data_IF_888739233022
#
_entry.id   IF_888739233022
#
_cell.length_a   1.000
_cell.length_b   1.000
_cell.length_c   1.000
_cell.angle_alpha   90.00
_cell.angle_beta   90.00
_cell.angle_gamma   90.00
#
_symmetry.space_group_name_H-M   'P 1'
#
loop_
_entity.id
_entity.type
_entity.pdbx_description
1 polymer ?
#
# COMPACT_ATOMS: atom_id res chain seq x y z
N UNK A 1 23.48 -5.40 29.31
CA UNK A 1 23.46 -5.52 31.29
C UNK A 1 22.66 -5.00 31.16
N UNK A 2 21.62 -4.36 32.02
CA UNK A 2 21.38 -3.42 32.63
C UNK A 2 21.64 -3.67 33.97
N UNK A 3 22.12 -2.12 34.87
CA UNK A 3 22.28 -2.10 36.21
C UNK A 3 21.58 -0.95 36.68
N UNK A 4 20.72 -1.52 37.82
CA UNK A 4 19.85 0.01 38.26
C UNK A 4 20.95 0.47 39.42
N UNK A 5 20.70 1.89 39.67
CA UNK A 5 21.36 2.54 40.78
C UNK A 5 19.91 2.88 41.85
N UNK A 6 19.89 2.81 42.96
CA UNK A 6 18.96 3.21 43.74
C UNK A 6 18.70 4.94 43.92
N UNK A 7 19.21 5.84 43.41
CA UNK A 7 18.98 7.13 43.74
C UNK A 7 18.86 7.54 41.57
N UNK A 8 17.62 8.17 42.23
CA UNK A 8 17.20 8.94 40.99
C UNK A 8 18.51 9.07 40.29
N UNK A 9 18.14 9.79 39.18
CA UNK A 9 18.54 10.90 38.02
C UNK A 9 17.99 12.18 38.73
N UNK A 10 17.03 12.52 38.80
CA UNK A 10 16.92 14.17 39.63
C UNK A 10 16.08 13.44 40.88
N UNK A 11 16.49 14.99 41.68
CA UNK A 11 15.80 15.05 42.78
C UNK A 11 14.03 15.42 42.77
N UNK A 12 13.35 14.05 43.54
CA UNK A 12 11.75 14.38 43.68
C UNK A 12 11.52 14.83 44.86
N UNK A 13 11.15 16.23 44.34
CA UNK A 13 9.57 16.53 45.62
C UNK A 13 8.62 16.90 45.28
N UNK A 14 7.38 16.41 46.31
CA UNK A 14 6.13 16.77 46.23
C UNK A 14 5.38 17.09 47.58
N UNK A 15 5.44 18.40 47.52
CA UNK A 15 5.04 19.98 49.08
C UNK A 15 3.71 18.81 49.08
N UNK A 16 2.68 19.14 48.77
CA UNK A 16 0.80 18.64 48.49
C UNK A 16 0.84 17.77 47.51
N UNK A 17 0.40 16.75 48.24
CA UNK A 17 -0.20 15.68 47.21
C UNK A 17 -1.49 15.59 46.55
N UNK A 18 -1.14 16.02 45.07
CA UNK A 18 -3.39 16.24 44.22
C UNK A 18 -3.30 14.79 43.44
N UNK A 19 -3.79 13.80 44.56
CA UNK A 19 -4.65 12.97 42.84
C UNK A 19 -5.17 12.88 41.99
N UNK A 20 -5.85 14.15 41.71
CA UNK A 20 -5.89 14.28 40.10
C UNK A 20 -4.75 14.84 39.20
N UNK A 21 -3.87 15.52 39.70
CA UNK A 21 -2.41 15.78 38.59
C UNK A 21 -2.15 14.30 39.16
N UNK A 22 -1.89 13.59 39.66
CA UNK A 22 -0.91 12.29 39.93
C UNK A 22 -1.84 11.49 38.76
N UNK A 23 -2.91 11.41 38.01
CA UNK A 23 -4.14 10.80 37.16
C UNK A 23 -3.09 11.10 36.00
N UNK A 24 -3.00 12.54 35.54
CA UNK A 24 -2.36 13.40 34.60
C UNK A 24 -1.08 13.27 34.49
N UNK A 25 -0.55 12.98 35.18
CA UNK A 25 1.31 12.26 35.29
C UNK A 25 0.85 10.70 34.36
N UNK A 26 0.40 10.32 34.32
CA UNK A 26 0.20 8.61 33.69
C UNK A 26 0.57 8.91 32.69
N UNK A 27 -0.13 10.00 31.74
CA UNK A 27 0.11 10.50 30.44
C UNK A 27 1.36 10.23 30.04
N UNK A 28 2.38 11.03 30.92
CA UNK A 28 3.80 10.91 30.81
C UNK A 28 4.78 9.59 31.28
N UNK A 29 4.00 8.16 31.63
CA UNK A 29 4.06 7.25 32.08
C UNK A 29 4.14 5.81 31.39
N UNK A 30 2.75 5.79 31.55
CA UNK A 30 2.06 4.97 30.20
C UNK A 30 1.42 5.02 29.30
N UNK A 31 1.02 6.48 28.81
CA UNK A 31 0.77 7.20 27.45
C UNK A 31 1.32 7.53 26.42
N UNK A 32 1.05 7.77 25.37
CA UNK A 32 1.58 7.34 23.47
C UNK A 32 2.63 8.04 23.51
N UNK A 33 2.96 9.36 24.37
CA UNK A 33 3.91 10.08 24.08
C UNK A 33 4.57 10.13 25.39
N UNK A 34 4.46 9.01 26.33
CA UNK A 34 5.59 8.92 27.53
C UNK A 34 6.83 8.10 27.94
N UNK A 35 7.27 8.20 28.68
CA UNK A 35 8.84 7.48 28.77
C UNK A 35 8.87 6.08 28.44
N UNK A 36 8.25 5.43 28.73
CA UNK A 36 8.08 4.42 28.65
C UNK A 36 7.94 3.89 26.75
N UNK A 37 7.22 4.59 26.45
CA UNK A 37 6.93 4.73 24.88
C UNK A 37 9.09 5.22 24.12
N UNK A 38 9.17 6.08 24.89
CA UNK A 38 10.45 6.83 24.33
C UNK A 38 11.51 5.65 24.57
N UNK A 39 11.43 5.19 25.82
CA UNK A 39 12.60 4.50 25.89
C UNK A 39 12.31 3.02 25.44
N UNK A 40 11.45 2.49 25.34
CA UNK A 40 11.21 1.11 24.56
C UNK A 40 11.60 1.43 22.72
N UNK A 41 10.91 2.60 21.89
CA UNK A 41 11.22 2.79 20.69
C UNK A 41 12.38 2.62 20.62
N UNK A 42 13.64 3.52 21.62
CA UNK A 42 15.00 3.87 21.18
C UNK A 42 16.09 2.68 21.31
N UNK A 43 15.57 1.89 22.79
CA UNK A 43 16.04 0.68 22.47
C UNK A 43 16.04 -0.31 21.53
N UNK A 44 14.89 -0.25 20.98
CA UNK A 44 14.56 -1.68 20.19
C UNK A 44 14.65 -1.18 18.62
N UNK A 45 14.99 0.38 18.29
CA UNK A 45 15.34 0.84 17.12
C UNK A 45 17.12 0.72 16.92
N UNK A 46 17.94 0.65 18.25
CA UNK A 46 19.45 0.74 18.89
C UNK A 46 19.54 -0.71 18.58
N UNK A 47 18.69 -1.80 18.82
CA UNK A 47 18.91 -3.21 18.93
C UNK A 47 18.87 -3.64 17.00
N UNK A 48 17.93 -3.16 16.40
CA UNK A 48 18.04 -2.99 15.03
C UNK A 48 19.06 -2.67 14.08
N UNK A 49 19.47 -1.22 14.59
CA UNK A 49 20.49 -0.57 14.27
C UNK A 49 22.13 -1.07 13.50
N UNK A 50 22.41 -0.90 12.44
CA UNK A 50 23.46 -1.26 11.85
C UNK A 50 24.85 -0.46 11.58
N UNK A 51 24.48 0.95 12.40
CA UNK A 51 25.37 1.53 12.29
C UNK A 51 25.53 1.55 13.79
N UNK A 52 26.99 1.53 14.15
CA UNK A 52 27.48 1.34 15.71
C UNK A 52 27.32 3.11 15.97
N UNK A 53 27.22 4.13 15.44
CA UNK A 53 27.89 5.43 16.24
C UNK A 53 26.07 5.88 16.69
N UNK A 54 25.50 5.45 15.94
CA UNK A 54 24.04 5.98 15.95
C UNK A 54 23.20 5.01 16.62
N UNK A 55 23.79 3.45 16.57
CA UNK A 55 23.32 2.85 17.84
C UNK A 55 23.40 3.02 19.25
N UNK A 56 25.33 3.04 19.28
CA UNK A 56 25.44 3.94 20.72
C UNK A 56 24.83 5.00 21.06
N UNK A 57 24.15 5.97 20.49
CA UNK A 57 23.30 7.19 20.62
C UNK A 57 21.71 6.56 21.01
N UNK A 58 21.22 5.72 20.21
CA UNK A 58 19.76 5.10 20.39
C UNK A 58 19.95 4.71 21.95
N UNK A 59 20.86 3.70 22.19
CA UNK A 59 20.87 2.91 23.14
C UNK A 59 20.88 3.96 24.83
N UNK A 60 22.01 4.78 24.63
CA UNK A 60 22.03 6.32 25.67
C UNK A 60 21.07 6.69 25.74
N UNK A 61 19.88 7.42 25.12
CA UNK A 61 18.68 7.92 25.37
C UNK A 61 17.75 6.76 25.39
N UNK A 62 17.60 5.80 24.87
CA UNK A 62 16.83 5.03 25.48
C UNK A 62 17.10 4.50 26.65
N UNK A 63 18.47 4.68 27.93
CA UNK A 63 18.77 4.32 28.82
C UNK A 63 18.17 5.44 30.06
N UNK A 64 18.86 6.45 29.30
CA UNK A 64 17.77 8.00 30.28
C UNK A 64 16.74 8.12 30.45
N UNK A 65 15.70 7.54 29.17
CA UNK A 65 14.26 7.56 29.35
C UNK A 65 13.56 6.53 30.52
N UNK A 66 14.37 5.59 30.59
CA UNK A 66 14.10 4.61 31.59
C UNK A 66 13.88 5.37 33.12
N UNK A 67 15.34 6.02 32.73
CA UNK A 67 15.62 7.02 34.41
C UNK A 67 14.58 8.07 34.26
N UNK A 68 13.98 8.31 33.33
CA UNK A 68 12.99 9.62 33.18
C UNK A 68 11.78 8.93 33.54
N UNK A 69 11.02 7.48 33.23
CA UNK A 69 10.18 7.04 33.31
C UNK A 69 10.20 6.86 35.15
N UNK A 70 11.67 6.25 35.75
CA UNK A 70 11.13 6.29 37.45
C UNK A 70 11.09 7.28 37.88
N UNK A 71 11.50 8.52 37.59
CA UNK A 71 11.03 10.24 37.93
C UNK A 71 9.59 10.07 38.26
N UNK A 72 9.27 10.12 36.94
CA UNK A 72 7.98 10.76 36.83
C UNK A 72 6.97 9.48 37.55
N UNK A 73 7.55 7.93 37.14
CA UNK A 73 6.61 7.19 38.17
C UNK A 73 6.83 7.51 39.69
N UNK A 74 7.74 7.65 40.39
CA UNK A 74 7.90 9.15 41.67
C UNK A 74 7.19 9.55 41.80
N UNK A 75 6.72 10.28 40.95
CA UNK A 75 5.79 11.90 40.82
C UNK A 75 4.33 11.43 41.19
N UNK A 76 3.94 10.52 39.98
CA UNK A 76 2.99 10.15 39.97
C UNK A 76 2.87 9.54 41.28
N UNK A 77 3.32 8.32 41.78
CA UNK A 77 3.47 7.76 43.09
C UNK A 77 3.00 8.67 44.31
N UNK A 78 3.84 9.80 44.12
CA UNK A 78 3.54 10.93 45.39
C UNK A 78 2.32 11.45 45.61
N UNK A 79 1.79 11.86 43.97
CA UNK A 79 0.64 12.57 44.26
C UNK A 79 -0.54 11.80 44.46
N UNK A 80 -0.88 10.34 43.82
CA UNK A 80 -1.83 9.39 43.95
C UNK A 80 -1.81 8.54 45.60
N UNK A 81 -0.40 8.80 46.54
CA UNK A 81 -0.45 8.94 47.92
C UNK A 81 -1.80 8.34 48.36
N UNK A 82 -2.61 9.47 48.75
CA UNK A 82 -4.10 9.31 49.45
C UNK A 82 -4.76 8.56 48.69
N UNK A 83 -5.10 8.50 47.38
CA UNK A 83 -6.38 7.69 47.18
C UNK A 83 -6.22 5.85 47.78
N UNK A 84 -5.37 5.48 48.30
CA UNK A 84 -5.11 4.09 49.11
C UNK A 84 -5.61 4.18 50.13
N UNK A 85 -5.92 5.38 50.91
CA UNK A 85 -6.77 5.28 52.46
C UNK A 85 -7.34 6.35 52.47
N UNK A 86 -7.96 7.37 51.49
CA UNK A 86 -8.76 8.92 52.12
C UNK A 86 -9.84 8.39 51.16
N UNK A 87 -11.06 8.14 51.44
CA UNK A 87 -12.23 7.99 50.34
C UNK A 87 -12.36 8.67 49.14
N UNK A 88 -12.64 10.34 49.76
CA UNK A 88 -12.76 11.81 49.08
C UNK A 88 -11.84 11.07 47.97
N UNK A 89 -10.70 11.05 48.20
CA UNK A 89 -9.24 11.08 46.89
C UNK A 89 -9.26 9.63 46.53
N UNK A 90 -9.74 8.74 46.78
CA UNK A 90 -10.36 7.77 45.54
C UNK A 90 -11.20 8.36 44.86
N UNK A 91 -12.50 8.89 45.26
CA UNK A 91 -13.20 8.79 44.50
C UNK A 91 -12.99 10.47 42.69
N UNK A 92 -11.66 10.78 42.71
CA UNK A 92 -10.91 11.48 42.01
C UNK A 92 -10.73 10.00 41.01
N UNK A 93 -10.60 8.97 41.10
CA UNK A 93 -10.37 7.90 39.96
C UNK A 93 -9.89 6.68 40.60
N UNK A 94 -11.64 5.75 41.02
CA UNK A 94 -11.90 4.85 41.42
C UNK A 94 -11.06 3.49 40.98
N UNK A 95 -10.48 3.13 39.62
CA UNK A 95 -9.67 2.04 38.90
C UNK A 95 -8.28 2.40 39.70
N UNK A 96 -7.59 3.46 39.64
CA UNK A 96 -6.61 3.84 40.34
C UNK A 96 -6.47 3.50 41.92
N UNK A 97 -7.33 3.69 42.48
CA UNK A 97 -7.61 3.49 43.81
C UNK A 97 -7.96 1.88 44.29
N UNK A 98 -8.59 1.48 43.69
CA UNK A 98 -9.44 0.06 44.00
C UNK A 98 -8.54 -1.16 43.15
N UNK A 99 -8.50 -0.72 41.91
CA UNK A 99 -7.53 -1.63 41.17
C UNK A 99 -6.20 -1.48 41.27
N UNK A 100 -5.81 -0.52 40.98
CA UNK A 100 -4.23 0.07 41.55
C UNK A 100 -3.58 0.27 42.99
N UNK A 101 -4.72 0.17 43.71
CA UNK A 101 -4.11 -0.05 45.40
C UNK A 101 -3.81 1.63 45.56
N UNK A 102 -3.84 2.55 44.91
CA UNK A 102 -3.39 3.99 44.48
C UNK A 102 -1.59 3.96 44.12
N UNK A 103 -1.31 3.44 43.59
CA UNK A 103 -0.21 3.38 43.03
C UNK A 103 -0.26 3.53 41.33
N UNK A 104 0.92 3.27 40.97
CA UNK A 104 1.12 3.61 39.42
C UNK A 104 1.18 1.92 38.90
N UNK A 105 0.31 2.50 37.68
CA UNK A 105 0.22 1.04 36.54
C UNK A 105 0.39 1.41 35.24
N UNK A 106 0.33 0.42 34.44
CA UNK A 106 0.62 1.16 33.07
C UNK A 106 -0.55 1.13 32.63
N UNK A 107 -0.62 2.46 32.51
CA UNK A 107 -2.10 3.06 31.97
C UNK A 107 -1.82 4.28 31.47
N UNK A 108 -2.56 5.10 30.45
CA UNK A 108 -2.38 6.33 30.47
C UNK A 108 -3.19 7.42 31.22
N UNK A 109 -3.47 8.49 31.20
CA UNK A 109 -4.37 8.89 32.43
C UNK A 109 -5.71 9.08 32.00
N UNK A 110 -6.55 8.28 30.88
CA UNK A 110 -7.90 7.75 30.77
C UNK A 110 -7.91 6.39 31.14
N UNK A 111 -6.99 5.47 32.08
CA UNK A 111 -7.19 3.91 32.03
C UNK A 111 -7.03 3.15 31.12
N UNK A 112 -6.55 3.53 29.87
CA UNK A 112 -5.74 2.59 28.60
C UNK A 112 -4.76 2.10 28.81
N UNK A 113 -4.99 0.86 28.78
CA UNK A 113 -3.36 0.20 29.15
C UNK A 113 -2.58 0.21 27.56
N UNK A 114 -0.81 0.59 28.07
CA UNK A 114 -0.02 1.09 27.25
C UNK A 114 -0.05 -0.19 26.46
N UNK A 115 0.43 0.55 25.25
CA UNK A 115 0.19 -0.46 23.71
C UNK A 115 1.49 -0.44 22.92
N UNK A 116 2.07 -1.68 22.71
CA UNK A 116 3.51 -1.35 21.95
C UNK A 116 3.08 -0.68 20.66
N UNK A 117 1.90 -0.44 20.46
CA UNK A 117 1.21 0.28 18.73
C UNK A 117 1.91 1.74 19.14
N UNK A 118 2.00 2.32 20.13
CA UNK A 118 2.61 3.83 20.36
C UNK A 118 3.55 3.86 19.41
N UNK A 119 4.74 2.41 19.95
CA UNK A 119 6.05 2.52 19.13
C UNK A 119 6.20 3.05 17.56
N UNK A 120 7.36 3.58 16.91
CA UNK A 120 7.61 3.79 15.52
C UNK A 120 8.71 3.04 15.07
N UNK A 121 9.13 1.43 15.06
CA UNK A 121 10.71 1.03 14.94
C UNK A 121 9.89 0.70 13.45
N UNK A 122 11.14 1.02 12.36
CA UNK A 122 11.17 0.68 10.68
C UNK A 122 12.18 -0.25 10.36
N UNK A 123 13.27 0.18 11.00
CA UNK A 123 14.37 -0.72 10.94
C UNK A 123 15.03 0.14 9.46
N UNK A 124 14.47 1.12 9.21
CA UNK A 124 15.15 2.47 8.29
C UNK A 124 15.29 3.33 9.18
N UNK A 125 16.98 3.89 9.81
CA UNK A 125 17.68 4.71 10.44
C UNK A 125 17.05 5.95 10.63
N UNK A 126 17.20 6.70 9.41
CA UNK A 126 16.43 8.07 9.38
C UNK A 126 15.32 8.10 9.38
N UNK A 127 14.00 7.13 8.50
CA UNK A 127 13.01 7.29 9.14
C UNK A 127 12.60 7.07 10.94
N UNK A 128 13.30 6.26 11.25
CA UNK A 128 13.68 6.04 13.04
C UNK A 128 13.91 7.38 13.61
N UNK A 129 15.36 8.21 13.09
CA UNK A 129 15.37 9.04 13.63
C UNK A 129 14.55 10.28 13.53
N UNK A 130 13.90 10.60 12.41
CA UNK A 130 12.85 11.50 12.07
C UNK A 130 11.48 11.04 12.82
N UNK A 131 10.99 9.95 13.58
CA UNK A 131 9.87 9.65 14.03
C UNK A 131 10.56 10.03 15.27
N UNK A 132 11.66 9.29 16.04
CA UNK A 132 12.66 10.40 17.48
C UNK A 132 12.21 11.66 17.41
N UNK A 133 12.52 12.56 16.72
CA UNK A 133 12.60 13.72 16.60
C UNK A 133 11.15 14.24 17.08
N UNK A 134 10.02 13.91 16.22
CA UNK A 134 8.48 13.96 16.50
C UNK A 134 7.88 13.38 17.49
N UNK A 135 8.81 12.43 18.22
CA UNK A 135 8.73 11.65 19.74
C UNK A 135 8.53 12.96 20.99
N UNK A 136 10.15 13.01 20.79
CA UNK A 136 10.29 14.36 21.44
C UNK A 136 9.74 15.46 21.65
N UNK A 137 9.12 15.98 20.56
CA UNK A 137 8.55 17.31 20.75
C UNK A 137 7.04 16.91 20.80
N UNK A 138 6.24 15.62 20.93
CA UNK A 138 5.27 15.28 20.90
C UNK A 138 5.11 15.05 22.91
N UNK A 139 6.37 14.55 23.66
CA UNK A 139 6.69 14.64 24.82
C UNK A 139 6.91 15.70 25.63
N UNK A 140 7.68 16.58 24.76
CA UNK A 140 7.69 18.12 25.47
C UNK A 140 6.69 18.67 25.76
N UNK A 141 5.59 18.86 24.60
CA UNK A 141 4.31 19.65 24.54
C UNK A 141 3.45 19.15 25.98
N UNK A 142 3.50 17.91 25.77
CA UNK A 142 2.89 17.25 27.06
C UNK A 142 3.15 17.77 28.50
N UNK A 143 4.67 17.29 28.35
CA UNK A 143 5.09 17.99 29.66
C UNK A 143 5.02 19.56 30.00
N UNK A 144 4.86 20.72 28.87
CA UNK A 144 4.54 22.08 28.85
C UNK A 144 3.08 22.41 29.69
N UNK A 145 2.42 21.15 28.78
CA UNK A 145 0.57 21.16 29.41
C UNK A 145 0.51 20.55 31.11
N UNK A 146 1.66 19.74 31.39
CA UNK A 146 1.87 19.05 32.84
C UNK A 146 2.19 20.27 33.96
N UNK A 147 3.20 21.29 33.17
CA UNK A 147 3.95 22.17 34.22
C UNK A 147 2.59 23.55 34.21
N UNK A 148 1.90 23.59 33.13
CA UNK A 148 0.82 24.37 33.45
C UNK A 148 -0.71 24.35 34.51
N UNK A 149 -0.91 22.85 34.33
CA UNK A 149 -1.54 22.27 35.04
C UNK A 149 -1.19 21.49 36.94
N UNK A 150 0.14 22.17 37.09
CA UNK A 150 0.73 21.86 38.54
C UNK A 150 0.30 23.16 39.05
N UNK A 151 0.32 23.13 40.47
CA UNK A 151 0.63 23.85 41.43
C UNK A 151 2.10 23.93 42.14
N UNK A 152 2.31 22.86 42.23
CA UNK A 152 3.62 22.25 43.27
C UNK A 152 4.66 21.99 42.82
N UNK A 153 5.77 22.87 43.32
CA UNK A 153 6.50 23.38 43.00
C UNK A 153 7.90 22.65 43.00
N UNK A 154 7.85 21.69 44.09
CA UNK A 154 8.67 20.52 43.24
C UNK A 154 8.78 20.05 42.34
N UNK A 155 7.43 19.41 42.28
CA UNK A 155 6.83 18.14 41.32
C UNK A 155 7.52 19.61 39.65
N UNK A 156 6.68 21.35 39.64
CA UNK A 156 7.24 21.61 38.57
C UNK A 156 8.95 21.52 37.87
N UNK A 157 9.55 21.84 38.82
CA UNK A 157 10.83 21.57 38.79
C UNK A 157 11.41 20.44 38.16
N UNK A 158 10.70 19.33 38.39
CA UNK A 158 11.28 17.78 38.07
C UNK A 158 10.30 17.89 36.74
N UNK A 159 9.23 18.44 36.49
CA UNK A 159 8.71 18.25 34.98
C UNK A 159 9.71 19.48 34.14
N UNK A 160 10.19 20.21 34.61
CA UNK A 160 11.20 21.10 34.13
C UNK A 160 12.46 20.52 33.12
N UNK A 161 12.79 20.08 34.42
CA UNK A 161 13.96 18.94 33.85
C UNK A 161 13.70 18.16 32.89
N UNK A 162 12.83 17.03 32.73
CA UNK A 162 12.26 16.12 31.99
C UNK A 162 11.78 16.86 30.71
N UNK A 163 11.20 17.83 30.60
CA UNK A 163 10.99 19.31 29.24
C UNK A 163 12.32 19.50 28.39
N UNK A 164 13.18 19.34 29.55
CA UNK A 164 14.40 20.17 28.92
C UNK A 164 14.94 18.91 28.78
N UNK A 165 15.28 17.90 28.96
CA UNK A 165 15.96 16.62 28.16
C UNK A 165 15.65 16.63 27.32
N UNK A 166 13.84 16.89 27.03
CA UNK A 166 13.29 16.15 25.51
C UNK A 166 14.00 17.05 24.66
N UNK A 167 14.22 18.30 24.75
CA UNK A 167 14.77 19.49 23.37
C UNK A 167 16.32 18.97 23.55
N UNK A 168 16.88 18.44 24.24
CA UNK A 168 18.36 17.82 24.27
C UNK A 168 18.09 16.48 23.05
N UNK A 169 17.67 15.60 23.49
CA UNK A 169 17.59 14.68 23.00
C UNK A 169 16.91 14.78 21.25
N UNK A 170 15.72 15.78 21.00
CA UNK A 170 15.57 16.37 19.97
C UNK A 170 16.79 16.52 19.09
N UNK A 171 17.58 17.94 19.81
CA UNK A 171 18.86 18.48 18.93
C UNK A 171 19.58 16.90 18.81
N UNK A 172 20.00 16.15 19.96
CA UNK A 172 20.41 14.82 19.22
C UNK A 172 20.41 13.97 18.45
N UNK A 173 18.87 13.80 18.06
CA UNK A 173 18.55 13.03 16.94
C UNK A 173 18.42 13.69 15.66
N UNK A 174 18.11 15.28 15.25
CA UNK A 174 18.41 15.91 14.58
C UNK A 174 19.93 15.85 14.10
N UNK A 175 20.45 15.96 15.12
CA UNK A 175 22.47 16.11 14.33
C UNK A 175 22.60 14.83 14.19
N UNK A 176 22.10 13.99 14.84
CA UNK A 176 22.31 12.49 14.17
C UNK A 176 21.94 12.13 12.74
N UNK A 177 20.53 12.56 12.19
CA UNK A 177 20.08 12.43 11.01
C UNK A 177 21.01 13.63 10.17
N UNK A 178 20.99 14.86 10.13
CA UNK A 178 21.23 16.00 9.50
C UNK A 178 22.96 14.95 9.19
N UNK A 179 23.90 14.97 10.11
CA UNK A 179 25.26 13.88 10.10
C UNK A 179 25.27 12.93 9.00
N UNK A 180 23.78 12.26 8.54
CA UNK A 180 24.02 11.34 7.57
C UNK A 180 23.86 11.90 6.53
N UNK A 181 24.37 13.37 5.60
CA UNK A 181 24.34 13.81 4.68
C UNK A 181 23.35 13.20 3.76
N UNK A 182 22.08 12.89 3.63
CA UNK A 182 20.76 12.32 3.37
C UNK A 182 20.34 13.84 2.76
N UNK A 183 19.80 14.19 1.53
CA UNK A 183 18.55 15.03 1.20
C UNK A 183 17.02 15.03 1.97
N UNK A 184 16.96 15.95 2.35
CA UNK A 184 15.75 16.13 3.43
C UNK A 184 14.15 15.30 3.30
N UNK A 185 14.22 15.29 2.00
CA UNK A 185 12.77 14.40 1.31
C UNK A 185 13.63 12.72 0.51
N UNK A 186 14.43 12.83 0.50
CA UNK A 186 15.21 11.31 0.07
C UNK A 186 14.77 10.20 1.63
N UNK A 187 13.76 8.97 0.90
CA UNK A 187 13.82 8.19 2.03
C UNK A 187 14.03 6.92 1.39
N UNK A 188 14.77 5.86 1.73
CA UNK A 188 15.24 4.59 1.20
C UNK A 188 15.87 5.06 -0.04
N UNK A 189 15.54 3.83 -0.57
CA UNK A 189 16.44 3.91 -2.41
C UNK A 189 15.48 3.86 -3.45
N UNK A 190 13.75 3.92 -3.28
CA UNK A 190 13.45 4.19 -4.78
C UNK A 190 12.97 6.21 -5.10
N UNK A 191 13.68 5.80 -6.22
CA UNK A 191 13.44 7.70 -6.63
C UNK A 191 11.28 7.55 -7.09
N UNK A 192 11.16 8.57 -6.63
CA UNK A 192 9.51 9.04 -7.10
C UNK A 192 9.81 9.05 -8.38
N UNK A 193 8.35 9.22 -9.07
CA UNK A 193 7.98 9.59 -9.94
C UNK A 193 8.09 10.95 -10.16
N UNK A 194 9.04 10.59 -11.99
CA UNK A 194 9.03 12.43 -12.12
C UNK A 194 8.52 13.34 -12.41
N UNK A 195 8.39 14.49 -12.21
CA UNK A 195 7.26 14.76 -12.78
C UNK A 195 5.49 15.10 -11.59
N UNK A 196 5.44 13.98 -11.27
CA UNK A 196 4.26 13.67 -10.03
C UNK A 196 4.75 14.28 -9.05
N UNK A 197 5.78 14.36 -8.77
CA UNK A 197 6.70 14.54 -7.47
C UNK A 197 6.48 15.95 -7.14
N UNK A 198 6.60 16.93 -7.73
CA UNK A 198 6.17 18.18 -7.82
C UNK A 198 4.53 18.93 -7.63
N UNK A 199 3.55 17.71 -8.64
CA UNK A 199 2.37 18.19 -8.57
C UNK A 199 1.33 18.13 -7.26
N UNK A 200 0.73 19.21 -7.22
CA UNK A 200 0.35 19.67 -5.94
C UNK A 200 -1.54 19.41 -6.83
N UNK A 201 -2.13 19.02 -5.49
CA UNK A 201 -3.84 18.68 -6.08
C UNK A 201 -4.41 19.42 -4.97
N UNK A 202 -5.24 20.81 -5.33
CA UNK A 202 -6.23 21.44 -4.79
C UNK A 202 -7.36 20.60 -4.26
N UNK A 203 -7.54 19.27 -3.41
CA UNK A 203 -8.72 18.58 -3.75
C UNK A 203 -9.37 19.26 -2.42
N UNK A 204 -9.70 20.36 -1.52
CA UNK A 204 -10.65 20.83 -1.31
C UNK A 204 -10.32 22.27 -0.99
N UNK A 205 -11.36 22.27 -1.82
CA UNK A 205 -11.69 23.63 -3.21
C UNK A 205 -13.03 24.72 -2.10
N UNK A 206 -12.30 25.56 -2.36
CA UNK A 206 -13.39 26.99 -2.32
C UNK A 206 -13.52 27.88 -1.16
N UNK A 207 -14.54 28.37 -1.00
CA UNK A 207 -14.95 29.32 0.36
C UNK A 207 -15.65 28.39 1.40
N UNK A 208 -15.63 28.38 2.49
CA UNK A 208 -16.31 27.96 3.29
C UNK A 208 -17.02 29.17 4.36
N UNK A 209 -17.87 28.55 5.10
CA UNK A 209 -18.71 29.33 5.86
C UNK A 209 -18.24 29.84 6.57
N UNK A 210 -16.56 29.52 7.55
CA UNK A 210 -15.96 30.80 8.08
C UNK A 210 -15.07 31.20 7.58
N UNK A 211 -14.78 31.21 6.92
CA UNK A 211 -13.57 32.06 5.94
C UNK A 211 -12.42 31.97 5.57
N UNK A 212 -12.64 30.55 5.18
CA UNK A 212 -11.85 29.67 4.53
C UNK A 212 -11.60 29.62 3.47
N UNK A 213 -10.27 29.58 2.78
CA UNK A 213 -9.96 29.68 1.55
C UNK A 213 -9.25 29.01 1.20
N UNK A 214 -8.72 28.92 -0.39
CA UNK A 214 -7.66 27.70 -1.38
C UNK A 214 -6.51 28.87 -0.88
N UNK A 215 -5.60 28.38 0.34
CA UNK A 215 -4.36 28.84 0.42
C UNK A 215 -3.34 28.72 -0.10
N UNK A 216 -2.39 29.76 -0.50
CA UNK A 216 -1.21 29.62 -0.91
C UNK A 216 -0.24 29.54 -0.56
N UNK A 217 0.89 29.16 -0.40
CA UNK A 217 2.17 29.56 0.36
C UNK A 217 3.53 28.47 -0.09
N UNK A 218 4.28 28.65 0.68
CA UNK A 218 5.30 28.12 -0.03
C UNK A 218 5.59 26.41 -0.24
N UNK A 219 4.34 25.97 0.71
CA UNK A 219 4.11 23.96 -0.06
C UNK A 219 3.12 24.08 -0.79
N UNK A 220 2.80 24.81 -1.79
CA UNK A 220 1.97 25.12 -2.73
C UNK A 220 2.04 25.85 -3.99
N UNK A 221 3.17 26.77 -3.51
CA UNK A 221 3.14 27.74 -4.79
C UNK A 221 4.54 27.82 -5.08
N UNK A 222 5.38 28.45 -5.91
CA UNK A 222 6.90 28.75 -6.40
C UNK A 222 7.42 27.29 -7.11
N UNK A 223 8.30 27.28 -7.59
CA UNK A 223 9.15 26.21 -7.76
C UNK A 223 9.74 25.67 -6.75
N UNK A 224 9.70 23.93 -6.76
CA UNK A 224 9.31 23.36 -8.21
C UNK A 224 7.62 22.86 -7.92
N UNK A 225 6.57 23.54 -7.38
CA UNK A 225 5.40 22.69 -7.50
C UNK A 225 4.63 23.14 -8.90
N UNK A 226 3.95 22.25 -9.40
CA UNK A 226 2.88 22.43 -9.88
C UNK A 226 1.45 22.15 -9.76
N UNK A 227 0.55 23.01 -9.97
CA UNK A 227 -0.23 23.08 -9.34
C UNK A 227 -1.58 22.62 -9.93
N UNK A 228 -1.94 21.58 -10.42
CA UNK A 228 -2.91 20.66 -10.99
C UNK A 228 -4.12 20.42 -10.67
N UNK A 229 -5.09 20.50 -11.15
CA UNK A 229 -7.09 20.05 -10.75
C UNK A 229 -6.66 19.01 -10.89
N UNK A 230 -7.41 18.21 -9.59
CA UNK A 230 -7.28 16.77 -9.17
C UNK A 230 -7.96 15.82 -10.50
N UNK A 231 -7.16 14.77 -10.31
CA UNK A 231 -8.27 13.78 -11.35
C UNK A 231 -10.19 13.52 -10.62
N UNK A 232 -9.81 13.95 -9.67
CA UNK A 232 -11.16 13.80 -8.72
C UNK A 232 -12.22 14.51 -9.67
N UNK A 233 -11.77 15.92 -9.14
CA UNK A 233 -12.58 17.08 -9.70
C UNK A 233 -12.60 17.09 -11.10
N UNK A 234 -11.66 16.80 -12.01
CA UNK A 234 -11.44 16.82 -13.73
C UNK A 234 -12.66 15.43 -13.87
N UNK A 235 -12.80 14.92 -13.47
CA UNK A 235 -13.68 12.81 -13.92
C UNK A 235 -15.07 13.63 -13.24
N UNK A 236 -15.24 14.12 -12.21
CA UNK A 236 -16.72 14.99 -12.30
C UNK A 236 -16.90 15.77 -12.92
N UNK A 237 -16.14 17.13 -13.21
CA UNK A 237 -16.68 17.64 -14.18
C UNK A 237 -17.05 16.96 -15.86
N UNK A 238 -15.98 15.94 -15.86
CA UNK A 238 -16.06 14.66 -17.37
C UNK A 238 -17.54 14.53 -17.08
N UNK A 239 -18.00 13.80 -16.14
CA UNK A 239 -19.08 13.20 -16.09
C UNK A 239 -20.07 14.15 -16.25
N UNK A 240 -20.14 15.25 -15.29
CA UNK A 240 -20.88 16.23 -15.73
C UNK A 240 -21.62 16.58 -16.97
N UNK A 241 -20.01 16.28 -18.08
CA UNK A 241 -20.34 16.36 -19.48
C UNK A 241 -20.51 15.50 -20.44
N UNK A 242 -20.78 14.40 -19.54
CA UNK A 242 -20.98 12.89 -20.83
C UNK A 242 -19.50 12.75 -21.66
N UNK A 243 -18.18 13.24 -20.78
CA UNK A 243 -16.92 12.05 -21.12
C UNK A 243 -16.81 10.86 -20.02
N UNK A 244 -15.62 10.34 -20.74
CA UNK A 244 -14.72 9.18 -18.98
C UNK A 244 -13.61 9.73 -18.09
N UNK A 245 -13.73 8.88 -17.60
CA UNK A 245 -12.71 9.61 -15.93
C UNK A 245 -11.12 9.26 -16.98
N UNK A 246 -10.10 10.02 -16.73
CA UNK A 246 -8.60 9.76 -17.11
C UNK A 246 -8.30 9.12 -15.81
N UNK A 247 -7.54 8.41 -15.60
CA UNK A 247 -6.97 7.62 -14.39
C UNK A 247 -5.23 8.55 -14.47
N UNK A 248 -4.83 8.60 -13.20
CA UNK A 248 -3.59 8.56 -13.29
C UNK A 248 -2.66 7.74 -12.65
N UNK A 249 -1.45 7.91 -14.13
CA UNK A 249 -0.54 6.46 -13.73
C UNK A 249 0.56 6.85 -13.06
N UNK A 250 1.16 6.30 -12.34
CA UNK A 250 2.09 6.34 -11.58
C UNK A 250 3.13 5.31 -11.96
N UNK A 251 4.24 6.06 -13.09
CA UNK A 251 5.21 4.74 -13.71
C UNK A 251 6.07 5.23 -12.59
N UNK A 252 7.23 4.24 -11.83
CA UNK A 252 8.63 4.58 -11.89
C UNK A 252 9.30 5.08 -12.56
N UNK A 253 10.57 5.76 -11.78
CA UNK A 253 11.21 6.88 -13.33
C UNK A 253 11.54 5.70 -14.48
N UNK A 254 12.13 5.80 -15.57
CA UNK A 254 12.55 5.26 -16.28
C UNK A 254 13.69 4.41 -16.33
N UNK A 255 13.32 2.92 -16.65
CA UNK A 255 14.97 2.13 -16.63
C UNK A 255 15.80 3.05 -18.00
N UNK A 256 16.76 4.03 -18.03
CA UNK A 256 17.18 4.96 -19.11
C UNK A 256 18.23 3.84 -20.18
N UNK A 257 17.75 2.11 -20.35
CA UNK A 257 18.05 1.99 -21.36
C UNK A 257 17.04 0.67 -21.67
N UNK A 258 16.55 0.64 -23.17
CA UNK A 258 15.89 -0.30 -23.79
C UNK A 258 16.24 -1.47 -23.85
N UNK A 259 16.25 -2.40 -23.23
CA UNK A 259 17.04 -3.68 -22.75
C UNK A 259 16.25 -4.71 -23.46
N UNK A 260 17.09 -6.03 -23.73
CA UNK A 260 16.57 -7.17 -24.46
C UNK A 260 15.15 -7.36 -24.50
N UNK A 261 14.65 -7.33 -22.72
CA UNK A 261 13.21 -7.69 -21.86
C UNK A 261 12.18 -6.85 -23.21
N UNK A 262 12.76 -5.46 -23.29
CA UNK A 262 11.95 -4.75 -23.69
C UNK A 262 10.82 -4.75 -25.39
N UNK A 263 12.44 -4.81 -25.75
CA UNK A 263 12.34 -6.03 -27.68
C UNK A 263 11.41 -7.17 -27.17
N UNK A 264 11.37 -7.75 -26.73
CA UNK A 264 10.50 -9.31 -26.44
C UNK A 264 9.17 -8.69 -26.00
N UNK A 265 8.98 -8.01 -25.02
CA UNK A 265 7.80 -7.45 -24.70
C UNK A 265 7.19 -6.94 -26.04
N UNK A 266 7.52 -6.20 -26.85
CA UNK A 266 7.75 -5.17 -28.63
C UNK A 266 7.17 -7.05 -29.27
N UNK A 267 7.97 -7.45 -29.27
CA UNK A 267 8.14 -8.47 -30.64
C UNK A 267 6.45 -9.64 -29.69
N UNK A 268 6.33 -9.71 -28.77
CA UNK A 268 5.62 -10.56 -28.00
C UNK A 268 3.75 -9.82 -28.48
N UNK A 269 3.61 -8.68 -27.85
CA UNK A 269 2.63 -7.83 -28.25
C UNK A 269 2.24 -7.89 -29.84
N UNK A 270 3.33 -7.73 -30.65
CA UNK A 270 3.10 -7.34 -32.36
C UNK A 270 2.13 -9.45 -32.70
N UNK A 271 3.29 -10.18 -31.87
CA UNK A 271 2.42 -11.28 -32.69
C UNK A 271 1.26 -11.62 -32.03
N UNK A 272 0.85 -11.53 -30.94
CA UNK A 272 -0.27 -11.72 -30.62
C UNK A 272 -1.05 -10.74 -31.21
N UNK A 273 -1.51 -9.58 -31.21
CA UNK A 273 -1.93 -8.65 -32.54
C UNK A 273 -2.37 -8.87 -33.62
N UNK A 274 -1.09 -9.70 -34.28
CA UNK A 274 -1.32 -10.30 -35.31
C UNK A 274 -2.29 -11.49 -35.42
N UNK A 275 -1.91 -12.58 -34.60
CA UNK A 275 -3.08 -13.51 -34.10
C UNK A 275 -4.44 -13.47 -33.99
N UNK A 276 -4.91 -12.07 -33.20
CA UNK A 276 -5.68 -11.74 -33.28
C UNK A 276 -6.58 -11.19 -34.46
N UNK A 277 -6.18 -10.87 -34.93
CA UNK A 277 -6.41 -9.58 -36.46
C UNK A 277 -6.87 -10.90 -37.63
N UNK A 278 -6.21 -12.08 -37.18
CA UNK A 278 -6.55 -13.40 -38.14
C UNK A 278 -7.59 -14.35 -37.16
N UNK A 279 -7.56 -13.82 -36.21
CA UNK A 279 -9.08 -14.83 -36.06
C UNK A 279 -10.38 -13.96 -36.06
N UNK A 280 -10.36 -12.49 -36.21
CA UNK A 280 -11.43 -11.69 -36.77
C UNK A 280 -11.93 -12.13 -37.86
N UNK A 281 -11.12 -12.88 -38.87
CA UNK A 281 -11.60 -13.62 -40.13
C UNK A 281 -12.01 -14.97 -39.95
N UNK A 282 -11.49 -15.63 -38.63
CA UNK A 282 -11.75 -17.27 -38.88
C UNK A 282 -13.15 -17.42 -37.82
N UNK A 283 -13.54 -16.65 -36.93
CA UNK A 283 -14.47 -16.99 -35.84
C UNK A 283 -15.69 -16.32 -36.97
N UNK A 284 -16.13 -16.14 -37.30
CA UNK A 284 -17.53 -15.64 -38.35
C UNK A 284 -17.00 -16.89 -39.21
N UNK A 285 -16.18 -17.93 -39.44
CA UNK A 285 -16.55 -19.21 -39.79
C UNK A 285 -16.78 -20.37 -39.43
N UNK A 286 -16.10 -20.13 -38.17
CA UNK A 286 -16.45 -20.93 -37.24
C UNK A 286 -18.21 -21.02 -36.35
N UNK A 287 -18.60 -19.59 -36.05
CA UNK A 287 -19.69 -19.46 -35.97
C UNK A 287 -20.93 -20.24 -36.99
N UNK A 288 -20.61 -19.54 -38.05
CA UNK A 288 -21.74 -20.83 -39.21
C UNK A 288 -21.05 -22.25 -39.25
N UNK A 289 -20.37 -22.41 -38.72
CA UNK A 289 -19.72 -24.17 -39.29
C UNK A 289 -20.45 -24.76 -38.11
N UNK A 290 -20.92 -23.82 -36.65
CA UNK A 290 -21.52 -24.77 -35.65
C UNK A 290 -23.24 -25.01 -35.68
N UNK A 291 -23.27 -26.04 -35.20
CA UNK A 291 -24.82 -27.03 -35.46
C UNK A 291 -25.51 -26.28 -34.06
N UNK A 292 -25.07 -26.00 -33.00
CA UNK A 292 -25.40 -25.67 -31.65
C UNK A 292 -25.81 -24.34 -31.62
N UNK A 293 -26.34 -23.69 -31.33
CA UNK A 293 -26.74 -22.32 -31.27
C UNK A 293 -26.34 -21.99 -29.92
N UNK A 294 -25.63 -22.70 -28.80
CA UNK A 294 -25.03 -22.29 -28.01
C UNK A 294 -23.62 -22.23 -28.59
N UNK A 295 -23.00 -23.16 -28.98
CA UNK A 295 -21.61 -22.90 -29.62
C UNK A 295 -21.82 -21.29 -30.68
N UNK A 296 -22.72 -21.39 -31.10
CA UNK A 296 -22.38 -20.44 -32.44
C UNK A 296 -22.57 -18.93 -31.38
N UNK A 297 -23.26 -18.66 -30.20
CA UNK A 297 -23.33 -17.82 -29.58
C UNK A 297 -21.78 -17.42 -28.87
N UNK A 298 -21.56 -18.60 -27.86
CA UNK A 298 -19.91 -18.44 -27.60
C UNK A 298 -18.95 -17.85 -28.96
N UNK A 299 -18.74 -18.38 -30.06
CA UNK A 299 -17.56 -17.75 -31.11
C UNK A 299 -18.42 -16.56 -31.51
N UNK A 300 -19.60 -15.97 -31.67
CA UNK A 300 -20.03 -14.50 -31.71
C UNK A 300 -19.59 -13.53 -30.02
N UNK A 301 -19.38 -14.11 -29.24
CA UNK A 301 -18.99 -13.52 -28.23
C UNK A 301 -17.53 -13.53 -28.07
N UNK A 302 -17.04 -14.11 -28.34
CA UNK A 302 -15.66 -14.11 -28.40
C UNK A 302 -15.19 -13.12 -29.78
N UNK A 303 -15.64 -12.82 -30.87
CA UNK A 303 -15.24 -12.33 -31.83
C UNK A 303 -15.64 -10.91 -31.53
N UNK A 304 -16.07 -10.89 -30.62
CA UNK A 304 -16.45 -9.50 -29.30
C UNK A 304 -15.65 -8.93 -28.89
N UNK A 305 -15.04 -9.59 -27.91
CA UNK A 305 -13.84 -9.81 -27.00
C UNK A 305 -12.60 -9.70 -28.00
N UNK A 306 -12.68 -10.55 -28.94
CA UNK A 306 -11.17 -10.60 -29.81
C UNK A 306 -11.11 -8.88 -30.49
N UNK A 307 -12.08 -8.06 -31.01
CA UNK A 307 -11.90 -6.85 -31.05
C UNK A 307 -11.80 -6.20 -30.42
N UNK A 308 -12.48 -5.58 -28.75
CA UNK A 308 -11.27 -5.04 -27.83
C UNK A 308 -10.24 -5.59 -27.27
N UNK A 309 -9.71 -6.83 -27.37
CA UNK A 309 -8.39 -7.02 -27.30
C UNK A 309 -7.61 -6.79 -28.12
N UNK A 310 -7.63 -6.34 -29.80
CA UNK A 310 -7.12 -5.56 -31.12
C UNK A 310 -6.75 -4.21 -30.45
N UNK A 311 -7.78 -3.83 -29.93
CA UNK A 311 -7.83 -2.29 -29.49
C UNK A 311 -6.54 -2.06 -27.94
N UNK A 312 -6.63 -3.12 -27.55
CA UNK A 312 -5.90 -2.79 -26.30
C UNK A 312 -4.58 -3.31 -26.04
N UNK A 313 -4.66 -3.82 -27.28
CA UNK A 313 -2.93 -4.75 -27.97
C UNK A 313 -2.15 -3.24 -28.82
N UNK A 314 -3.16 -2.40 -29.45
CA UNK A 314 -2.68 -1.26 -30.03
C UNK A 314 -2.70 0.00 -28.76
N UNK A 315 -2.87 0.21 -28.02
CA UNK A 315 -3.01 1.12 -26.93
C UNK A 315 -1.52 0.64 -25.87
N UNK A 316 -1.26 -0.87 -25.79
CA UNK A 316 -0.11 -1.39 -24.99
C UNK A 316 1.25 -0.97 -26.13
N UNK A 317 1.19 -1.12 -27.66
CA UNK A 317 2.27 -0.35 -28.52
C UNK A 317 2.51 0.85 -28.23
N UNK A 318 1.40 1.27 -27.81
CA UNK A 318 1.13 3.08 -28.12
C UNK A 318 1.91 3.96 -26.69
N UNK A 319 1.51 3.05 -25.73
CA UNK A 319 2.41 3.29 -24.40
C UNK A 319 3.55 2.66 -24.47
N UNK A 320 4.56 1.78 -25.19
CA UNK A 320 5.63 1.68 -25.60
C UNK A 320 6.34 2.89 -26.58
N UNK A 321 5.64 3.44 -26.93
CA UNK A 321 6.06 4.39 -27.96
C UNK A 321 6.74 3.93 -29.57
N UNK A 322 5.95 2.69 -29.78
CA UNK A 322 5.98 1.62 -30.75
C UNK A 322 4.75 1.66 -31.76
N UNK A 323 5.01 1.65 -32.95
CA UNK A 323 4.20 1.55 -33.98
C UNK A 323 3.44 0.48 -33.94
N UNK A 324 2.14 0.24 -34.01
CA UNK A 324 1.39 -1.41 -34.45
C UNK A 324 1.56 -1.61 -35.45
N UNK A 325 2.60 -2.19 -35.77
CA UNK A 325 3.13 -2.77 -37.05
C UNK A 325 2.83 -4.17 -36.68
N UNK A 326 2.00 -4.95 -37.34
CA UNK A 326 2.06 -6.38 -36.98
C UNK A 326 3.10 -7.40 -37.47
N UNK A 327 3.78 -8.05 -36.92
CA UNK A 327 4.56 -9.33 -38.10
C UNK A 327 3.68 -10.72 -37.79
N UNK A 328 3.62 -11.15 -38.80
CA UNK A 328 2.99 -12.42 -39.35
C UNK A 328 3.20 -13.31 -38.01
N UNK A 329 2.41 -13.79 -37.70
CA UNK A 329 2.08 -15.06 -36.49
C UNK A 329 2.28 -16.18 -37.17
N UNK A 330 3.46 -17.00 -37.20
CA UNK A 330 3.49 -18.36 -37.93
C UNK A 330 2.62 -19.37 -37.32
N UNK A 331 2.33 -19.67 -35.93
CA UNK A 331 1.73 -20.05 -35.36
C UNK A 331 0.38 -20.42 -35.46
N UNK A 332 -0.35 -18.87 -35.00
CA UNK A 332 -1.60 -18.67 -35.47
C UNK A 332 -2.83 -19.01 -36.70
N UNK A 333 -1.41 -18.85 -38.11
CA UNK A 333 -1.66 -19.23 -39.19
C UNK A 333 -2.27 -20.91 -38.98
N UNK A 334 -0.94 -21.51 -38.43
CA UNK A 334 -1.18 -23.12 -38.63
C UNK A 334 -2.68 -23.47 -38.14
N UNK A 335 -2.25 -23.27 -36.54
CA UNK A 335 -3.51 -23.36 -36.20
C UNK A 335 -5.12 -23.15 -36.49
N UNK A 336 -5.45 -21.68 -36.92
CA UNK A 336 -6.18 -21.50 -37.87
C UNK A 336 -6.39 -22.62 -39.40
N UNK A 337 -5.41 -22.70 -39.92
CA UNK A 337 -5.38 -23.61 -41.35
C UNK A 337 -5.77 -24.79 -40.92
N UNK A 338 -5.66 -25.95 -39.39
CA UNK A 338 -5.86 -26.95 -38.93
C UNK A 338 -7.33 -26.80 -38.65
N UNK A 339 -7.91 -25.39 -38.27
CA UNK A 339 -9.38 -25.15 -37.69
C UNK A 339 -10.39 -25.23 -39.43
N UNK A 340 -9.84 -24.88 -40.78
CA UNK A 340 -10.14 -24.39 -41.61
C UNK A 340 -10.68 -26.00 -42.42
N UNK A 341 -9.53 -27.10 -41.78
CA UNK A 341 -9.76 -28.42 -42.30
C UNK A 341 -10.63 -29.07 -41.46
N UNK A 342 -11.25 -28.44 -40.11
CA UNK A 342 -11.76 -29.26 -38.88
C UNK A 342 -13.08 -28.93 -39.75
N UNK A 343 -13.40 -27.39 -40.15
CA UNK A 343 -14.33 -27.01 -40.48
C UNK A 343 -15.22 -27.79 -41.76
N UNK A 344 -14.13 -27.85 -43.27
CA UNK A 344 -14.44 -28.71 -43.77
C UNK A 344 -15.17 -30.56 -43.82
N UNK A 345 -14.12 -30.71 -42.57
CA UNK A 345 -14.50 -32.18 -42.22
C UNK A 345 -15.98 -32.34 -41.56
N UNK A 346 -16.18 -31.12 -40.80
CA UNK A 346 -17.58 -31.57 -39.80
C UNK A 346 -18.54 -31.06 -40.56
N UNK A 347 -18.78 -30.85 -41.59
CA UNK A 347 -19.72 -30.21 -42.36
C UNK A 347 -19.96 -31.69 -43.43
N UNK A 348 -19.08 -33.05 -43.23
CA UNK A 348 -19.44 -33.97 -43.88
C UNK A 348 -19.80 -35.13 -42.45
N UNK A 349 -19.81 -34.83 -41.43
CA UNK A 349 -20.11 -35.43 -40.14
C UNK A 349 -22.10 -35.67 -40.18
N UNK A 350 -22.42 -36.50 -40.15
CA UNK A 350 -23.91 -36.92 -39.95
C UNK A 350 -23.98 -36.62 -38.22
N UNK A 351 -23.57 -37.04 -37.54
CA UNK A 351 -24.03 -36.79 -36.18
C UNK A 351 -23.45 -35.25 -35.51
N UNK A 352 -24.62 -33.84 -36.03
CA UNK A 352 -24.14 -32.85 -35.24
C UNK A 352 -23.60 -32.76 -34.00
N UNK A 353 -23.42 -33.44 -32.92
CA UNK A 353 -22.63 -33.27 -31.32
C UNK A 353 -21.35 -33.96 -32.05
N UNK A 354 -21.17 -34.67 -32.43
CA UNK A 354 -19.69 -35.15 -33.12
C UNK A 354 -18.83 -33.83 -34.07
N UNK A 355 -19.59 -33.15 -34.41
CA UNK A 355 -19.05 -32.07 -35.59
C UNK A 355 -18.56 -30.88 -34.55
N UNK A 356 -19.61 -30.71 -33.58
CA UNK A 356 -19.84 -29.41 -32.96
C UNK A 356 -18.34 -29.48 -31.80
N UNK A 357 -18.11 -30.70 -31.09
CA UNK A 357 -17.07 -31.34 -30.45
C UNK A 357 -15.65 -31.36 -31.20
N UNK A 358 -15.71 -31.38 -32.79
CA UNK A 358 -14.75 -31.29 -33.31
C UNK A 358 -13.91 -29.89 -33.61
N UNK A 359 -15.08 -28.92 -33.42
CA UNK A 359 -15.28 -27.36 -33.94
C UNK A 359 -14.94 -26.84 -32.49
N UNK A 360 -15.07 -27.51 -30.72
CA UNK A 360 -14.58 -27.32 -29.82
C UNK A 360 -12.83 -27.55 -29.75
N UNK A 361 -12.62 -28.46 -30.10
CA UNK A 361 -11.35 -28.92 -30.07
C UNK A 361 -10.31 -27.96 -30.67
N UNK A 362 -11.29 -27.51 -32.26
CA UNK A 362 -10.33 -26.71 -33.05
C UNK A 362 -9.93 -25.25 -32.26
N UNK A 363 -11.09 -25.03 -31.55
CA UNK A 363 -11.30 -23.57 -30.61
C UNK A 363 -10.42 -23.53 -29.70
N UNK A 364 -10.13 -24.56 -28.83
CA UNK A 364 -9.73 -24.81 -27.54
C UNK A 364 -8.02 -24.42 -27.86
N UNK A 365 -7.37 -25.13 -28.97
CA UNK A 365 -6.41 -24.62 -29.74
C UNK A 365 -5.78 -23.26 -29.78
N UNK A 366 -6.68 -22.62 -30.32
CA UNK A 366 -6.19 -21.12 -30.42
C UNK A 366 -6.80 -20.62 -29.06
N UNK A 367 -7.26 -20.98 -28.06
CA UNK A 367 -7.44 -20.37 -27.01
C UNK A 367 -6.48 -20.53 -26.15
N UNK A 368 -5.56 -21.85 -26.08
CA UNK A 368 -3.97 -22.43 -25.04
C UNK A 368 -3.03 -21.76 -26.33
N UNK A 369 -3.15 -21.28 -27.29
CA UNK A 369 -2.19 -20.14 -27.65
C UNK A 369 -2.21 -18.66 -27.09
N UNK A 370 -2.86 -18.48 -27.23
CA UNK A 370 -3.87 -17.05 -27.38
C UNK A 370 -3.28 -16.70 -25.16
N UNK A 371 -3.71 -17.70 -24.46
CA UNK A 371 -3.46 -17.58 -22.73
C UNK A 371 -1.77 -17.48 -23.06
N UNK A 372 -1.33 -18.58 -23.45
CA UNK A 372 0.35 -18.34 -23.50
C UNK A 372 0.98 -17.03 -23.66
N UNK A 373 0.32 -16.48 -24.81
CA UNK A 373 0.82 -15.47 -25.48
C UNK A 373 0.88 -14.04 -24.65
N UNK A 374 -0.69 -13.78 -24.18
CA UNK A 374 -0.93 -13.06 -22.57
C UNK A 374 -0.06 -13.60 -21.21
N UNK A 375 0.22 -14.27 -20.97
CA UNK A 375 0.73 -14.54 -19.82
C UNK A 375 2.22 -14.42 -20.21
N UNK A 376 3.08 -14.69 -21.08
CA UNK A 376 3.95 -14.05 -21.21
C UNK A 376 4.18 -12.85 -21.66
N UNK A 377 3.61 -11.84 -22.29
CA UNK A 377 3.77 -10.97 -22.55
C UNK A 377 3.32 -9.70 -21.21
N UNK A 378 2.51 -10.00 -20.07
CA UNK A 378 2.01 -9.56 -18.65
C UNK A 378 2.94 -9.91 -18.23
N UNK A 379 4.16 -10.99 -17.94
CA UNK A 379 4.74 -11.33 -17.29
C UNK A 379 6.30 -10.60 -17.49
N UNK A 380 6.12 -10.41 -18.58
CA UNK A 380 7.79 -9.43 -19.01
C UNK A 380 6.70 -7.73 -19.16
N UNK A 381 5.81 -6.88 -19.25
CA UNK A 381 5.42 -5.89 -18.70
C UNK A 381 5.52 -5.55 -17.38
N UNK A 382 5.33 -6.84 -16.46
CA UNK A 382 5.08 -6.67 -15.01
C UNK A 382 6.82 -6.57 -14.32
N UNK A 383 7.95 -7.06 -14.92
CA UNK A 383 9.38 -7.37 -14.81
C UNK A 383 9.68 -5.88 -15.54
N UNK A 384 9.11 -5.17 -16.44
CA UNK A 384 9.61 -3.82 -16.92
C UNK A 384 8.60 -2.71 -16.10
N UNK A 385 7.94 -3.10 -14.72
CA UNK A 385 7.50 -2.34 -14.52
C UNK A 385 6.50 -1.57 -14.69
N UNK A 386 5.69 -2.03 -15.95
CA UNK A 386 5.02 -0.94 -16.95
C UNK A 386 2.92 -1.56 -16.63
N UNK A 387 2.60 -0.96 -15.31
CA UNK A 387 1.80 -1.03 -14.58
C UNK A 387 0.62 -0.97 -15.34
N UNK A 388 0.39 -0.17 -16.20
CA UNK A 388 -1.22 0.14 -17.52
C UNK A 388 -1.11 -1.17 -18.07
N UNK A 389 0.19 -1.68 -19.00
CA UNK A 389 0.48 -2.73 -19.81
C UNK A 389 0.14 -3.95 -19.19
N UNK A 390 0.00 -4.49 -18.30
CA UNK A 390 -0.06 -5.35 -16.92
C UNK A 390 -1.94 -5.28 -16.97
N UNK A 391 -2.20 -4.10 -16.88
CA UNK A 391 -3.75 -3.97 -16.72
C UNK A 391 -4.47 -4.28 -18.01
N UNK A 392 -4.20 -4.05 -18.95
CA UNK A 392 -4.57 -4.42 -20.06
C UNK A 392 -4.74 -5.57 -20.53
N UNK A 393 -2.93 -6.54 -20.74
CA UNK A 393 -3.06 -7.98 -20.74
C UNK A 393 -3.96 -8.87 -19.75
N UNK A 394 -3.93 -8.33 -18.79
CA UNK A 394 -5.29 -9.02 -17.49
C UNK A 394 -5.76 -9.24 -17.94
N UNK A 395 -7.13 -7.56 -18.39
CA UNK A 395 -8.03 -8.18 -18.96
C UNK A 395 -8.19 -9.30 -20.03
N UNK A 396 -7.43 -9.10 -21.15
CA UNK A 396 -7.44 -9.95 -22.31
C UNK A 396 -7.36 -11.29 -21.77
N UNK A 397 -6.03 -11.53 -20.87
CA UNK A 397 -5.96 -13.05 -20.40
C UNK A 397 -7.15 -13.74 -20.00
N UNK A 398 -7.68 -12.73 -19.10
CA UNK A 398 -8.76 -13.31 -18.57
C UNK A 398 -10.42 -13.64 -19.48
N UNK A 399 -10.46 -13.03 -20.77
CA UNK A 399 -11.89 -13.46 -21.53
C UNK A 399 -10.97 -14.47 -21.79
N UNK A 400 -9.79 -14.66 -22.61
CA UNK A 400 -9.39 -16.00 -23.28
C UNK A 400 -9.08 -17.10 -22.29
N UNK A 401 -9.58 -17.30 -21.19
CA UNK A 401 -9.62 -18.07 -19.94
C UNK A 401 -11.10 -18.67 -19.86
N UNK A 402 -11.45 -17.54 -19.58
CA UNK A 402 -12.80 -18.05 -19.78
C UNK A 402 -13.64 -18.10 -20.93
N UNK A 403 -13.15 -17.95 -22.49
CA UNK A 403 -13.51 -18.83 -23.72
C UNK A 403 -13.19 -20.22 -23.48
N UNK A 404 -12.40 -20.49 -22.81
CA UNK A 404 -11.97 -21.80 -22.85
C UNK A 404 -13.02 -22.78 -21.86
N UNK A 405 -13.09 -22.19 -20.96
CA UNK A 405 -13.76 -22.78 -20.00
C UNK A 405 -15.30 -22.85 -20.84
N UNK A 406 -15.73 -21.58 -21.09
CA UNK A 406 -17.52 -21.82 -21.63
C UNK A 406 -17.39 -23.09 -22.75
N UNK A 407 -16.49 -23.14 -23.34
CA UNK A 407 -16.16 -23.90 -24.48
C UNK A 407 -16.00 -25.88 -23.81
N UNK A 408 -15.71 -26.07 -22.79
CA UNK A 408 -15.88 -26.72 -22.03
C UNK A 408 -17.22 -27.08 -21.28
N UNK A 409 -18.00 -25.86 -20.76
CA UNK A 409 -19.01 -26.30 -20.57
C UNK A 409 -20.18 -26.95 -21.85
N UNK A 410 -19.64 -26.68 -23.34
CA UNK A 410 -20.44 -26.75 -24.21
C UNK A 410 -20.04 -28.12 -24.54
N UNK A 411 -18.79 -28.10 -24.27
CA UNK A 411 -18.62 -29.93 -24.67
C UNK A 411 -19.02 -30.58 -23.86
N UNK A 412 -19.23 -31.11 -22.60
CA UNK A 412 -19.98 -31.60 -21.82
C UNK A 412 -20.82 -32.69 -22.33
N UNK A 413 -22.17 -31.98 -22.60
CA UNK A 413 -23.42 -32.36 -22.75
C UNK A 413 -22.99 -32.61 -24.08
N UNK A 414 -22.33 -32.53 -25.19
CA UNK A 414 -22.41 -32.90 -26.36
C UNK A 414 -21.90 -34.51 -26.52
N UNK A 415 -20.82 -34.32 -25.19
CA UNK A 415 -19.88 -35.84 -25.28
C UNK A 415 -20.71 -36.93 -24.83
N UNK A 416 -21.71 -36.89 -23.93
CA UNK A 416 -23.08 -37.54 -23.82
C UNK A 416 -24.36 -38.05 -24.71
N UNK A 417 -24.04 -36.53 -25.66
CA UNK A 417 -25.12 -37.13 -27.05
C UNK A 417 -24.87 -37.84 -28.07
N UNK A 418 -23.03 -37.68 -28.57
CA UNK A 418 -22.58 -38.27 -29.28
C UNK A 418 -22.48 -40.31 -29.11
N UNK A 419 -22.80 -40.44 -30.04
CA UNK A 419 -22.85 -42.14 -30.07
C UNK A 419 -21.38 -42.30 -29.45
N UNK A 420 -21.84 -43.41 -28.50
CA UNK A 420 -20.79 -44.08 -27.97
C UNK A 420 -20.65 -45.34 -28.76
N UNK A 421 -19.36 -45.47 -28.81
CA UNK A 421 -19.40 -46.93 -29.71
C UNK A 421 -19.44 -47.95 -28.73
N UNK A 422 -20.47 -49.49 -29.39
CA UNK A 422 -20.31 -50.17 -27.90
C UNK A 422 -19.39 -50.50 -27.35
N UNK A 423 -19.69 -50.81 -25.50
CA UNK A 423 -18.73 -51.20 -24.89
C UNK A 423 -18.32 -52.78 -25.38
N UNK A 424 -16.65 -52.21 -25.63
CA UNK A 424 -15.46 -53.46 -26.40
C UNK A 424 -15.53 -54.50 -25.61
N UNK A 425 -16.67 -55.38 -25.19
CA UNK A 425 -16.84 -56.94 -24.26
C UNK A 425 -15.41 -57.43 -24.06
#
# INVERSE_FOLDING_TARGET
MYHHVKKLMYTVRVDEPDPAFGNMLLEQFGGANGELAAAMQYSIQGLNCEDPDRKDLLMDIGTEELSHLEIVGTLARMHLAPMKFARDAAEADPLIAIAGGGGVNLFNSMGNPWTADYLKITGELDVDLRSNIAAEARAKIVYERLINFCDDSGTKDALQFLMTREITHMRMFSLALESMGKPPFMIGKIAPTEGLVDQIFNDSTGQGDHGEIDARGPWNEGEPWQFVESPAIQAMKSLENGGEAVPVHAESAELTETGPIQDLLVHQLRDILHGEKQLLKALPKMANAARSGQLQRLFQQHLQETEEQVSRLEECLSLLGVTARTKPCKGMMGIIEEGEEIIAESKKKKDPAAADLALIGAAQRVEHYEISGYITARNLAQQLKHSAIVQYLTLSLGEEENADQLLNQVARPLMSAARMPSAVE
#
